data_IF_894933052227
#
_entry.id   IF_894933052227
#
_cell.length_a   1.000
_cell.length_b   1.000
_cell.length_c   1.000
_cell.angle_alpha   90.00
_cell.angle_beta   90.00
_cell.angle_gamma   90.00
#
_symmetry.space_group_name_H-M   'P 1'
#
loop_
_entity.id
_entity.type
_entity.pdbx_description
1 polymer ?
#
# COMPACT_ATOMS: atom_id res chain seq x y z
N UNK A 1 10.14 -6.82 -28.95
CA UNK A 1 9.80 -8.30 -29.00
C UNK A 1 9.01 -8.66 -27.21
N UNK A 2 10.03 -8.25 -25.88
CA UNK A 2 9.95 -9.41 -25.01
C UNK A 2 8.40 -8.59 -24.11
N UNK A 3 8.37 -7.24 -24.16
CA UNK A 3 7.68 -6.11 -23.90
C UNK A 3 5.69 -6.88 -24.46
N UNK A 4 5.89 -7.04 -25.52
CA UNK A 4 4.40 -7.30 -26.58
C UNK A 4 3.78 -9.23 -26.05
N UNK A 5 5.47 -10.17 -25.28
CA UNK A 5 4.84 -11.15 -25.02
C UNK A 5 4.08 -10.99 -23.30
N UNK A 6 4.56 -10.14 -22.68
CA UNK A 6 4.23 -9.83 -21.37
C UNK A 6 2.68 -9.40 -21.17
N UNK A 7 2.13 -8.51 -22.29
CA UNK A 7 1.12 -7.78 -22.32
C UNK A 7 0.09 -9.30 -22.23
N UNK A 8 0.32 -10.44 -23.56
CA UNK A 8 -0.59 -11.19 -24.18
C UNK A 8 -0.72 -12.12 -22.26
N UNK A 9 0.66 -12.55 -21.88
CA UNK A 9 0.22 -13.19 -20.61
C UNK A 9 -0.51 -12.58 -19.22
N UNK A 10 -0.82 -11.20 -19.61
CA UNK A 10 -1.49 -10.61 -18.49
C UNK A 10 -2.90 -10.83 -18.90
N UNK A 11 -3.07 -11.30 -20.15
CA UNK A 11 -4.79 -10.61 -20.21
C UNK A 11 -5.68 -11.64 -19.66
N UNK A 12 -5.55 -12.73 -19.12
CA UNK A 12 -6.43 -13.82 -18.43
C UNK A 12 -6.37 -12.92 -16.79
N UNK A 13 -5.10 -12.60 -16.43
CA UNK A 13 -4.95 -11.30 -15.14
C UNK A 13 -6.25 -10.31 -15.59
N UNK A 14 -5.90 -9.83 -16.28
CA UNK A 14 -7.05 -8.60 -16.83
C UNK A 14 -8.31 -8.95 -16.47
N UNK A 15 -9.06 -10.04 -17.61
CA UNK A 15 -9.97 -10.13 -17.56
C UNK A 15 -11.10 -10.74 -16.43
N UNK A 16 -10.23 -11.47 -15.82
CA UNK A 16 -10.52 -11.81 -14.29
C UNK A 16 -10.23 -10.73 -13.02
N UNK A 17 -9.68 -9.71 -13.11
CA UNK A 17 -9.62 -8.25 -12.19
C UNK A 17 -11.05 -7.81 -12.65
N UNK A 18 -11.03 -7.11 -14.07
CA UNK A 18 -12.10 -5.91 -14.42
C UNK A 18 -13.31 -5.70 -13.90
N UNK A 19 -13.73 -7.26 -14.03
CA UNK A 19 -14.99 -7.85 -13.53
C UNK A 19 -15.42 -7.22 -11.77
N UNK A 20 -14.51 -7.59 -11.10
CA UNK A 20 -14.48 -7.23 -9.78
C UNK A 20 -14.98 -5.60 -8.70
N UNK A 21 -14.52 -4.70 -10.19
CA UNK A 21 -14.69 -3.26 -9.68
C UNK A 21 -14.73 -2.66 -10.72
N UNK A 22 -15.25 -1.32 -10.39
CA UNK A 22 -15.92 -0.58 -11.52
C UNK A 22 -15.21 0.64 -10.70
N UNK A 23 -14.77 0.77 -9.45
CA UNK A 23 -14.49 2.19 -8.49
C UNK A 23 -12.47 2.28 -8.59
N UNK A 24 -12.45 3.20 -8.77
CA UNK A 24 -11.06 3.78 -9.15
C UNK A 24 -10.42 3.52 -7.15
N UNK A 25 -9.19 3.10 -6.81
CA UNK A 25 -8.47 2.41 -5.75
C UNK A 25 -8.45 1.55 -5.24
N UNK A 26 -8.68 1.20 -3.93
CA UNK A 26 -8.70 -0.13 -3.79
C UNK A 26 -10.11 -0.38 -3.24
N UNK A 27 -10.55 -1.62 -3.83
CA UNK A 27 -11.81 -2.76 -3.87
C UNK A 27 -11.80 -3.80 -2.54
N UNK A 28 -12.45 -4.09 -1.60
CA UNK A 28 -12.56 -5.11 -0.81
C UNK A 28 -12.79 -6.54 -1.76
N UNK A 29 -12.68 -7.88 -1.89
CA UNK A 29 -12.85 -9.10 -2.29
C UNK A 29 -14.22 -9.67 -1.48
N UNK A 30 -14.76 -10.60 -1.93
CA UNK A 30 -15.27 -11.76 -1.30
C UNK A 30 -14.03 -12.53 0.09
N UNK A 31 -13.05 -12.64 -0.27
CA UNK A 31 -12.19 -13.10 0.67
C UNK A 31 -10.89 -12.11 1.30
N UNK A 32 -10.90 -11.98 2.53
CA UNK A 32 -10.31 -11.14 3.12
C UNK A 32 -9.01 -11.13 3.37
N UNK A 33 -8.41 -9.83 3.22
CA UNK A 33 -6.87 -9.97 2.71
C UNK A 33 -6.60 -9.85 1.52
N UNK A 34 -7.57 -9.67 0.85
CA UNK A 34 -7.55 -9.44 -0.99
C UNK A 34 -8.40 -8.28 -1.78
N UNK A 35 -7.65 -7.39 -1.91
CA UNK A 35 -8.37 -6.27 -2.65
C UNK A 35 -7.77 -5.93 -3.87
N UNK A 36 -8.74 -5.62 -4.17
CA UNK A 36 -8.60 -5.40 -6.71
C UNK A 36 -8.11 -3.81 -6.00
N UNK A 37 -7.33 -3.55 -7.20
CA UNK A 37 -6.45 -2.33 -7.24
C UNK A 37 -7.30 -1.64 -8.62
N UNK A 38 -7.94 -0.43 -8.96
CA UNK A 38 -8.02 0.14 -10.39
C UNK A 38 -7.42 1.72 -10.27
N UNK A 39 -7.41 2.25 -11.44
CA UNK A 39 -6.54 3.56 -11.63
C UNK A 39 -7.09 3.49 -12.94
N UNK A 40 -8.39 4.53 -13.35
CA UNK A 40 -8.58 5.14 -14.85
C UNK A 40 -8.18 6.01 -15.48
N UNK A 41 -6.93 6.83 -14.50
CA UNK A 41 -5.93 8.04 -14.95
C UNK A 41 -4.68 7.70 -14.42
N UNK A 42 -3.89 8.25 -14.63
CA UNK A 42 -2.63 8.49 -14.04
C UNK A 42 -2.16 9.02 -12.98
N UNK A 43 -1.73 9.04 -11.77
CA UNK A 43 -2.04 9.34 -10.64
C UNK A 43 -0.24 9.88 -10.03
N UNK A 44 -0.40 11.45 -10.10
CA UNK A 44 0.90 11.81 -9.56
C UNK A 44 1.40 11.27 -8.31
N UNK A 45 2.82 11.22 -8.40
CA UNK A 45 3.19 11.16 -6.95
C UNK A 45 3.05 11.73 -5.37
N UNK A 46 2.65 11.06 -4.94
CA UNK A 46 2.36 11.23 -3.55
C UNK A 46 2.47 10.21 -2.72
N UNK A 47 2.64 10.59 -1.74
CA UNK A 47 2.59 9.87 -0.13
C UNK A 47 1.28 8.66 -0.16
N UNK A 48 2.09 7.02 0.31
CA UNK A 48 0.79 6.28 0.44
C UNK A 48 1.61 5.52 2.03
N UNK A 49 1.07 4.41 2.46
CA UNK A 49 1.31 3.29 3.09
C UNK A 49 0.06 2.00 2.89
N UNK A 50 1.21 1.28 2.94
CA UNK A 50 0.48 0.03 2.56
C UNK A 50 0.85 -1.10 3.63
N UNK A 51 -0.33 -2.23 3.90
CA UNK A 51 0.07 -3.04 4.97
C UNK A 51 0.86 -4.27 4.40
N UNK A 52 1.36 -5.24 5.03
CA UNK A 52 2.18 -6.55 4.35
C UNK A 52 1.62 -6.56 3.53
N UNK A 53 1.92 -6.50 2.73
CA UNK A 53 1.18 -7.21 0.95
C UNK A 53 2.29 -7.89 -0.03
N UNK A 54 1.46 -8.48 -1.16
CA UNK A 54 2.12 -8.88 -2.50
C UNK A 54 1.27 -7.56 -3.48
N UNK A 55 1.73 -7.19 -3.82
CA UNK A 55 0.85 -6.55 -5.18
C UNK A 55 0.86 -6.52 -6.30
N UNK A 56 0.40 -7.38 -7.56
CA UNK A 56 0.66 -8.11 -8.29
C UNK A 56 -0.10 -7.16 -9.45
N UNK A 57 0.22 -5.86 -10.13
CA UNK A 57 -0.04 -5.53 -11.40
C UNK A 57 -0.34 -6.24 -12.68
N UNK A 58 -1.63 -6.00 -13.19
CA UNK A 58 -1.82 -6.73 -14.36
C UNK A 58 -1.40 -5.88 -15.42
N UNK A 59 -2.27 -4.92 -15.82
CA UNK A 59 -2.34 -3.58 -16.41
C UNK A 59 -1.65 -2.22 -15.87
N UNK A 60 -1.21 -1.28 -16.72
CA UNK A 60 -0.31 -0.43 -16.42
C UNK A 60 0.66 -0.66 -14.99
N UNK A 61 1.04 0.38 -14.86
CA UNK A 61 2.31 0.27 -13.67
C UNK A 61 2.37 1.15 -12.46
N UNK A 62 3.62 0.87 -11.58
CA UNK A 62 3.28 1.95 -10.44
C UNK A 62 5.15 1.96 -10.69
N UNK A 63 5.60 3.46 -9.83
CA UNK A 63 6.80 3.45 -8.85
C UNK A 63 6.62 4.11 -7.89
N UNK A 64 7.45 3.43 -7.00
CA UNK A 64 7.27 3.26 -5.10
C UNK A 64 8.50 3.96 -5.00
N UNK A 65 8.69 5.16 -4.49
CA UNK A 65 9.95 5.87 -4.28
C UNK A 65 9.93 5.77 -2.88
N UNK A 66 10.82 4.86 -2.22
CA UNK A 66 11.23 4.59 -0.71
C UNK A 66 13.02 5.25 -0.71
N UNK A 67 12.91 6.15 0.14
CA UNK A 67 14.32 7.07 0.46
C UNK A 67 15.29 6.95 -0.87
N UNK A 68 16.24 6.81 -0.89
CA UNK A 68 16.94 6.77 -2.51
C UNK A 68 16.55 5.93 -3.30
N UNK A 69 16.16 4.69 -3.42
CA UNK A 69 15.52 3.73 -3.78
C UNK A 69 14.02 4.33 -5.09
N UNK A 70 14.29 3.20 -5.86
CA UNK A 70 13.16 3.70 -6.98
C UNK A 70 12.57 2.15 -7.70
N UNK A 71 11.49 1.90 -7.20
CA UNK A 71 11.18 0.49 -7.53
C UNK A 71 9.55 0.63 -8.53
N UNK A 72 10.32 -0.15 -9.90
CA UNK A 72 9.14 -0.14 -10.98
C UNK A 72 8.22 -1.32 -10.57
N UNK A 73 7.07 -1.18 -10.75
CA UNK A 73 6.25 -2.61 -10.57
C UNK A 73 5.21 -2.54 -11.52
N UNK A 74 4.73 -3.32 -12.29
CA UNK A 74 3.66 -3.81 -13.50
C UNK A 74 4.04 -4.86 -14.06
N UNK A 75 3.38 -5.10 -15.21
CA UNK A 75 3.48 -6.10 -16.25
C UNK A 75 4.90 -7.03 -15.96
N UNK A 76 4.90 -8.34 -15.62
CA UNK A 76 5.82 -8.98 -15.46
C UNK A 76 6.23 -9.06 -13.86
N UNK A 77 6.03 -8.29 -13.06
CA UNK A 77 7.13 -8.12 -11.75
C UNK A 77 5.65 -7.65 -10.58
N UNK A 78 6.02 -8.07 -9.23
CA UNK A 78 5.29 -7.85 -8.22
C UNK A 78 6.08 -7.24 -7.34
N UNK A 79 5.33 -6.41 -6.47
CA UNK A 79 6.22 -5.66 -5.32
C UNK A 79 5.60 -7.01 -4.15
N UNK A 80 7.01 -6.80 -2.86
CA UNK A 80 6.67 -7.44 -1.72
C UNK A 80 6.88 -6.30 -0.81
N UNK A 81 5.83 -5.61 0.04
CA UNK A 81 5.48 -5.04 0.47
C UNK A 81 5.98 -5.54 2.03
N UNK A 82 7.33 -5.60 2.96
CA UNK A 82 7.19 -6.79 4.17
C UNK A 82 7.24 -6.10 5.13
N UNK A 83 7.53 -4.44 5.56
CA UNK A 83 7.06 -4.17 6.62
C UNK A 83 5.93 -2.96 5.88
N UNK A 84 5.18 -2.19 6.97
CA UNK A 84 4.24 -1.08 6.39
C UNK A 84 4.94 0.85 6.61
N UNK A 85 5.55 0.36 5.62
CA UNK A 85 6.77 2.11 5.84
C UNK A 85 5.74 2.62 4.70
N UNK A 86 6.23 4.36 5.11
CA UNK A 86 5.26 5.36 4.23
C UNK A 86 6.45 5.73 3.10
N UNK A 87 6.47 5.87 1.97
CA UNK A 87 6.66 5.76 0.77
C UNK A 87 6.06 6.69 0.13
N UNK A 88 6.46 7.10 -1.08
CA UNK A 88 5.83 8.07 -2.23
C UNK A 88 5.10 7.06 -3.38
N UNK A 89 4.18 6.80 -3.89
CA UNK A 89 3.58 6.30 -5.24
C UNK A 89 3.52 6.95 -6.53
N UNK A 90 3.43 6.59 -7.53
CA UNK A 90 3.25 7.00 -8.45
C UNK A 90 2.77 6.43 -9.30
N UNK A 91 1.14 6.05 -10.22
CA UNK A 91 0.30 5.18 -10.78
C UNK A 91 0.53 5.85 -12.22
N UNK A 92 0.47 4.61 -13.31
CA UNK A 92 0.18 4.83 -14.59
C UNK A 92 -0.86 3.67 -14.87
N UNK A 93 -1.61 4.51 -15.58
CA UNK A 93 -2.70 4.04 -16.82
C UNK A 93 -2.19 3.15 -17.42
N UNK A 94 -2.80 2.06 -18.29
CA UNK A 94 -2.72 1.62 -19.48
C UNK A 94 -3.08 2.36 -21.06
N UNK A 95 -2.20 2.23 -21.71
CA UNK A 95 -2.35 3.15 -22.99
C UNK A 95 -3.98 3.37 -23.37
N UNK A 96 -4.75 2.04 -23.68
CA UNK A 96 -5.93 1.42 -23.96
C UNK A 96 -6.90 1.15 -22.63
N UNK A 97 -6.34 1.92 -21.41
CA UNK A 97 -7.17 1.04 -20.15
C UNK A 97 -6.95 1.17 -19.01
N UNK A 98 -7.85 1.14 -17.61
CA UNK A 98 -7.09 1.44 -16.40
C UNK A 98 -5.88 0.56 -15.90
N UNK A 99 -4.99 1.42 -15.07
CA UNK A 99 -4.39 0.42 -14.37
C UNK A 99 -5.55 -0.78 -13.52
N UNK A 100 -4.91 -1.83 -13.24
CA UNK A 100 -5.83 -3.20 -13.05
C UNK A 100 -4.23 -3.67 -12.48
N UNK A 101 -4.87 -4.38 -10.98
CA UNK A 101 -3.84 -5.04 -9.82
C UNK A 101 -4.59 -5.60 -8.79
N UNK A 102 -3.82 -6.47 -8.06
CA UNK A 102 -4.63 -7.48 -6.68
C UNK A 102 -3.52 -6.90 -5.53
N UNK A 103 -3.91 -7.02 -4.53
CA UNK A 103 -3.19 -6.73 -3.36
C UNK A 103 -3.58 -7.92 -2.55
N UNK A 104 -2.94 -8.38 -2.05
CA UNK A 104 -2.68 -9.57 -0.98
C UNK A 104 -2.16 -9.69 0.43
N UNK A 105 -2.63 -9.55 1.13
CA UNK A 105 -1.92 -9.39 2.56
C UNK A 105 -1.51 -10.24 2.81
N UNK A 106 -0.60 -10.51 3.59
CA UNK A 106 0.88 -11.03 4.41
C UNK A 106 0.26 -11.82 5.48
N UNK A 107 0.00 -12.56 5.72
CA UNK A 107 -0.62 -13.25 7.24
C UNK A 107 0.62 -14.19 7.44
N UNK A 108 1.18 -13.67 8.54
CA UNK A 108 2.28 -13.76 9.18
C UNK A 108 2.19 -15.00 9.76
N UNK A 109 1.03 -15.54 10.43
CA UNK A 109 0.94 -16.79 10.84
C UNK A 109 1.27 -17.86 10.04
N UNK A 110 0.23 -17.95 8.89
CA UNK A 110 0.12 -19.02 7.62
C UNK A 110 1.73 -18.72 7.37
N UNK A 111 2.14 -17.83 7.04
CA UNK A 111 3.86 -17.52 6.55
C UNK A 111 5.04 -18.62 7.75
N UNK A 112 4.60 -18.18 8.95
CA UNK A 112 5.06 -19.17 9.80
C UNK A 112 5.34 -20.64 9.47
N UNK A 113 3.79 -21.12 9.25
CA UNK A 113 3.43 -22.51 9.18
C UNK A 113 4.31 -22.86 8.26
N UNK A 114 3.95 -21.87 7.20
CA UNK A 114 4.30 -22.62 5.84
C UNK A 114 6.12 -23.08 6.17
N UNK A 115 7.13 -21.97 6.29
CA UNK A 115 8.20 -22.02 6.88
C UNK A 115 8.41 -23.07 7.61
N UNK A 116 7.79 -23.19 8.40
CA UNK A 116 7.95 -25.10 9.67
C UNK A 116 7.62 -26.19 8.85
N UNK A 117 6.76 -25.83 7.89
CA UNK A 117 6.09 -27.24 6.94
C UNK A 117 7.33 -27.50 5.82
N UNK A 118 8.05 -26.82 5.36
CA UNK A 118 9.59 -26.68 4.44
C UNK A 118 10.70 -27.30 5.59
N UNK A 119 10.23 -27.35 6.67
CA UNK A 119 11.95 -27.77 6.98
C UNK A 119 12.52 -26.62 7.43
N UNK A 120 12.41 -25.30 6.83
CA UNK A 120 13.23 -24.49 6.97
C UNK A 120 13.87 -24.46 8.70
N UNK A 121 15.09 -24.27 8.91
CA UNK A 121 15.28 -24.20 10.61
C UNK A 121 15.61 -22.22 10.71
N UNK A 122 14.77 -22.15 11.65
CA UNK A 122 14.70 -20.61 12.09
C UNK A 122 16.00 -20.82 12.53
N UNK A 123 16.49 -19.58 12.13
CA UNK A 123 18.08 -19.27 12.73
C UNK A 123 19.41 -19.31 11.93
N UNK A 124 19.19 -19.12 10.66
CA UNK A 124 20.58 -19.17 10.14
C UNK A 124 20.51 -18.05 8.70
N UNK A 125 19.81 -17.10 8.92
CA UNK A 125 20.17 -15.83 8.07
C UNK A 125 21.88 -15.73 7.26
N UNK A 126 21.74 -16.44 6.67
CA UNK A 126 22.97 -16.16 5.40
C UNK A 126 23.13 -14.52 4.83
N UNK A 127 21.61 -14.03 5.17
CA UNK A 127 21.55 -12.61 4.79
C UNK A 127 22.79 -11.87 5.51
N UNK A 128 23.80 -11.14 5.11
CA UNK A 128 24.88 -10.71 5.54
C UNK A 128 24.38 -8.79 5.81
N UNK A 129 23.28 -8.88 5.49
CA UNK A 129 22.30 -7.55 4.99
C UNK A 129 20.93 -7.46 5.67
N UNK A 130 20.41 -6.47 6.70
CA UNK A 130 19.00 -6.56 6.52
C UNK A 130 18.11 -6.44 5.42
N UNK A 131 16.89 -6.79 5.48
CA UNK A 131 16.25 -7.08 4.44
C UNK A 131 15.42 -5.92 4.02
N UNK A 132 15.12 -5.59 2.93
CA UNK A 132 14.77 -4.52 2.42
C UNK A 132 13.28 -4.44 3.33
N UNK A 133 12.54 -3.63 3.49
CA UNK A 133 10.91 -3.44 3.62
C UNK A 133 9.98 -3.30 2.58
N UNK A 134 10.19 -3.17 1.12
CA UNK A 134 9.63 -3.49 0.15
C UNK A 134 10.86 -3.70 -0.86
N UNK A 135 10.51 -4.23 -2.10
CA UNK A 135 10.80 -5.46 -2.39
C UNK A 135 10.45 -6.40 -4.23
N UNK A 136 10.93 -6.29 -5.01
CA UNK A 136 9.87 -6.39 -6.47
C UNK A 136 10.57 -7.86 -6.79
N UNK A 137 9.82 -8.39 -7.13
CA UNK A 137 10.01 -10.12 -7.95
C UNK A 137 9.84 -10.07 -9.14
N UNK A 138 9.90 -10.89 -9.65
CA UNK A 138 9.74 -11.49 -11.30
C UNK A 138 8.14 -12.21 -10.96
N UNK A 139 7.23 -11.78 -11.98
CA UNK A 139 5.54 -12.51 -11.56
C UNK A 139 6.14 -13.78 -12.87
N UNK A 140 7.01 -14.59 -12.48
CA UNK A 140 6.93 -16.08 -12.99
C UNK A 140 5.33 -17.00 -13.38
N UNK A 141 5.63 -18.21 -14.36
CA UNK A 141 4.64 -18.44 -14.63
C UNK A 141 3.78 -19.36 -13.58
N UNK A 142 4.61 -19.53 -12.51
CA UNK A 142 4.46 -20.18 -11.28
C UNK A 142 3.64 -19.38 -10.44
N UNK A 143 3.97 -17.99 -10.37
CA UNK A 143 3.23 -17.18 -9.66
C UNK A 143 1.80 -17.14 -10.44
N UNK A 144 1.97 -16.41 -11.59
CA UNK A 144 0.84 -16.04 -12.23
C UNK A 144 -0.24 -16.94 -12.28
N UNK A 145 0.30 -18.59 -12.43
CA UNK A 145 -0.94 -19.53 -12.36
C UNK A 145 -1.33 -19.36 -11.16
N UNK A 146 -0.69 -19.11 -9.90
CA UNK A 146 -1.55 -18.75 -8.54
C UNK A 146 -2.29 -17.75 -8.02
N UNK A 147 -1.76 -16.54 -8.75
CA UNK A 147 -2.72 -15.31 -8.82
C UNK A 147 -4.12 -15.67 -9.55
N UNK A 148 -4.01 -16.15 -11.22
CA UNK A 148 -4.92 -16.68 -11.69
C UNK A 148 -6.22 -17.60 -11.04
N UNK A 149 -5.26 -18.67 -10.45
CA UNK A 149 -6.89 -19.46 -9.41
C UNK A 149 -7.30 -18.41 -8.35
N UNK A 150 -6.41 -17.87 -7.66
CA UNK A 150 -6.89 -17.26 -6.91
C UNK A 150 -8.60 -15.97 -7.30
N UNK A 151 -7.78 -15.47 -8.57
CA UNK A 151 -8.66 -14.38 -9.26
C UNK A 151 -10.19 -15.04 -9.58
N UNK A 152 -9.98 -16.53 -10.22
CA UNK A 152 -10.83 -17.76 -10.68
C UNK A 152 -12.02 -18.03 -9.02
N UNK A 153 -11.23 -17.87 -8.08
CA UNK A 153 -11.82 -18.69 -7.32
C UNK A 153 -12.69 -17.09 -6.89
N UNK A 154 -12.27 -16.42 -6.70
CA UNK A 154 -13.23 -14.92 -5.97
C UNK A 154 -14.56 -14.69 -7.27
N UNK A 155 -14.53 -15.10 -8.13
CA UNK A 155 -16.19 -15.36 -9.29
C UNK A 155 -17.11 -16.51 -8.82
N UNK A 156 -16.50 -17.52 -8.05
CA UNK A 156 -17.52 -18.65 -7.72
C UNK A 156 -17.52 -18.32 -5.92
N UNK A 157 -18.56 -18.06 -5.64
CA UNK A 157 -18.72 -17.67 -3.90
C UNK A 157 -18.54 -18.69 -3.26
N UNK A 158 -18.63 -20.06 -3.29
CA UNK A 158 -18.36 -21.30 -2.91
C UNK A 158 -17.51 -21.69 -3.08
N UNK A 159 -16.96 -21.96 -3.99
CA UNK A 159 -15.00 -22.07 -4.55
C UNK A 159 -14.48 -20.78 -3.50
N UNK A 160 -14.88 -20.05 -3.56
CA UNK A 160 -14.24 -18.86 -2.49
C UNK A 160 -14.29 -19.13 -1.18
N UNK A 161 -15.15 -19.45 -0.44
CA UNK A 161 -15.62 -20.21 0.54
C UNK A 161 -14.65 -21.18 1.19
N UNK A 162 -14.54 -22.06 0.23
CA UNK A 162 -13.79 -23.32 1.14
C UNK A 162 -12.70 -23.64 0.59
N UNK A 163 -12.06 -23.08 -0.61
CA UNK A 163 -11.21 -22.91 -1.48
C UNK A 163 -10.15 -21.55 -0.80
N UNK A 164 -11.07 -20.61 -1.06
CA UNK A 164 -9.72 -19.58 -0.34
C UNK A 164 -8.58 -19.15 -0.06
N UNK A 165 -8.72 -19.85 1.52
CA UNK A 165 -7.54 -20.06 2.18
C UNK A 165 -6.61 -20.58 1.34
N UNK A 166 -7.07 -21.67 1.16
CA UNK A 166 -6.28 -22.68 0.17
C UNK A 166 -5.20 -21.75 -0.95
N UNK A 167 -5.87 -21.25 -2.00
CA UNK A 167 -5.44 -20.45 -2.84
C UNK A 167 -4.46 -19.22 -2.06
N UNK A 168 -4.95 -19.22 -1.06
CA UNK A 168 -3.47 -17.69 -0.40
C UNK A 168 -2.30 -18.39 0.22
N UNK A 169 -3.00 -19.69 0.74
CA UNK A 169 -1.92 -20.58 1.24
C UNK A 169 -0.28 -21.34 0.05
N UNK A 170 -1.34 -21.40 -1.03
CA UNK A 170 -0.62 -21.78 -2.46
C UNK A 170 0.43 -20.98 -3.00
N UNK A 171 -0.11 -19.25 -2.64
CA UNK A 171 0.81 -18.71 -3.49
C UNK A 171 1.56 -18.11 -2.37
N UNK A 172 1.53 -17.61 -1.02
CA UNK A 172 2.17 -17.68 -0.96
C UNK A 172 3.54 -18.84 -0.39
N UNK A 173 3.33 -20.12 -0.49
CA UNK A 173 3.77 -20.85 -0.63
C UNK A 173 5.27 -21.16 -1.87
N UNK A 174 4.59 -20.60 -2.66
CA UNK A 174 5.29 -20.15 -4.22
C UNK A 174 6.05 -18.88 -4.00
N UNK A 175 5.55 -17.92 -3.23
CA UNK A 175 6.77 -16.70 -2.88
C UNK A 175 7.76 -17.13 -2.19
N UNK A 176 7.29 -17.83 -1.05
CA UNK A 176 8.86 -18.47 -0.37
C UNK A 176 9.75 -19.20 -0.92
N UNK A 177 9.09 -19.66 -2.43
CA UNK A 177 9.94 -20.68 -3.29
C UNK A 177 10.66 -19.23 -4.65
N UNK A 178 10.38 -18.35 -4.29
CA UNK A 178 11.24 -17.49 -5.48
C UNK A 178 12.22 -16.85 -5.01
N UNK A 179 12.59 -15.68 -5.46
CA UNK A 179 13.69 -14.73 -5.61
C UNK A 179 14.18 -14.29 -4.67
N UNK A 180 13.25 -14.21 -4.10
CA UNK A 180 12.80 -12.80 -2.60
C UNK A 180 12.33 -13.59 -1.37
N UNK A 181 12.42 -14.88 -1.39
CA UNK A 181 12.58 -15.59 -0.33
C UNK A 181 12.97 -15.41 0.91
N UNK A 182 13.97 -15.04 0.90
CA UNK A 182 14.91 -14.59 1.99
C UNK A 182 13.98 -13.38 2.80
N UNK A 183 13.39 -12.28 2.39
CA UNK A 183 12.58 -11.36 3.11
C UNK A 183 11.35 -11.69 3.40
N UNK A 184 10.94 -13.00 3.36
CA UNK A 184 9.17 -13.22 3.78
C UNK A 184 9.79 -14.24 5.02
N UNK A 185 11.02 -15.17 4.81
CA UNK A 185 11.42 -15.82 5.73
C UNK A 185 11.56 -14.71 7.03
N UNK A 186 12.24 -13.58 6.75
CA UNK A 186 12.72 -13.25 8.13
C UNK A 186 11.25 -12.27 8.52
N UNK A 187 10.55 -11.90 7.54
CA UNK A 187 9.26 -11.48 8.78
C UNK A 187 8.91 -12.58 9.92
N UNK A 188 8.90 -13.88 9.83
CA UNK A 188 8.53 -14.90 10.59
C UNK A 188 9.90 -15.33 11.58
N UNK A 189 11.01 -15.11 11.45
CA UNK A 189 12.22 -15.54 12.04
C UNK A 189 12.28 -14.91 13.26
N UNK A 190 12.23 -15.87 14.28
CA UNK A 190 11.45 -15.96 16.31
C UNK A 190 12.53 -15.14 16.69
N UNK A 191 13.78 -14.76 16.19
CA UNK A 191 15.00 -14.06 17.25
C UNK A 191 15.28 -12.92 15.76
N UNK A 192 14.88 -12.68 14.78
CA UNK A 192 14.98 -11.83 13.47
C UNK A 192 15.01 -10.47 13.98
N UNK A 193 15.97 -9.64 13.70
CA UNK A 193 15.89 -8.18 14.23
C UNK A 193 14.38 -8.19 13.49
N UNK A 194 14.50 -8.05 11.94
CA UNK A 194 13.44 -8.17 10.98
C UNK A 194 12.15 -7.77 11.63
N UNK A 195 12.20 -9.61 11.90
CA UNK A 195 10.92 -9.72 12.63
C UNK A 195 10.11 -9.18 13.61
N UNK A 196 11.24 -8.72 15.00
CA UNK A 196 10.79 -7.76 15.68
C UNK A 196 10.62 -6.56 15.75
N UNK A 197 11.23 -5.72 14.93
CA UNK A 197 10.55 -4.39 13.90
C UNK A 197 9.39 -4.92 13.38
N UNK A 198 8.86 -5.61 12.92
CA UNK A 198 7.40 -6.40 12.16
C UNK A 198 6.51 -6.18 13.74
N UNK A 199 6.82 -6.52 14.26
CA UNK A 199 6.16 -6.59 15.71
C UNK A 199 5.86 -5.36 16.64
N UNK A 200 6.93 -4.66 16.49
CA UNK A 200 6.59 -3.59 16.85
C UNK A 200 5.43 -2.61 16.18
N UNK A 201 6.09 -2.07 15.07
CA UNK A 201 5.29 -1.77 13.93
C UNK A 201 3.87 -1.81 14.10
N UNK A 202 3.40 -3.08 14.08
CA UNK A 202 2.00 -3.95 13.87
C UNK A 202 1.46 -3.11 15.71
N UNK A 203 1.86 -3.58 16.55
CA UNK A 203 1.67 -2.42 18.13
C UNK A 203 1.52 -1.03 17.51
N UNK A 204 2.09 -0.25 17.14
CA UNK A 204 2.20 1.29 16.82
C UNK A 204 1.30 1.33 15.87
N UNK A 205 0.85 0.73 14.90
CA UNK A 205 -0.18 0.76 14.17
C UNK A 205 -1.58 0.75 15.11
N UNK A 206 -1.49 -0.54 15.54
CA UNK A 206 -2.69 -0.45 16.89
C UNK A 206 -2.74 0.74 17.87
N UNK A 207 -1.80 1.60 17.96
CA UNK A 207 -1.52 2.55 19.17
C UNK A 207 -1.67 3.75 18.63
N UNK A 208 -1.53 4.13 17.16
CA UNK A 208 -1.05 5.30 16.52
C UNK A 208 -1.77 6.67 17.33
N UNK A 209 -2.61 6.26 17.88
CA UNK A 209 -3.61 7.62 18.55
C UNK A 209 -3.13 8.08 19.78
N UNK A 210 -2.50 7.36 20.70
CA UNK A 210 -1.91 7.23 21.75
C UNK A 210 -0.36 7.86 21.45
N UNK A 211 0.10 8.84 22.82
CA UNK A 211 1.26 9.67 23.09
C UNK A 211 2.37 8.15 22.60
N UNK A 212 3.70 8.23 21.89
CA UNK A 212 4.31 7.77 21.26
C UNK A 212 5.22 7.45 23.20
N UNK A 213 5.94 6.04 23.18
CA UNK A 213 6.34 5.21 23.96
C UNK A 213 7.73 4.25 23.28
N UNK A 214 8.36 5.22 22.98
CA UNK A 214 9.51 4.25 22.46
C UNK A 214 9.83 3.04 23.26
N UNK A 215 10.14 3.29 24.95
CA UNK A 215 10.29 1.78 25.87
C UNK A 215 9.49 1.13 25.32
N UNK A 216 7.91 1.19 25.25
CA UNK A 216 7.32 0.24 24.82
C UNK A 216 7.36 -0.67 23.68
N UNK A 217 7.67 0.24 22.65
CA UNK A 217 7.87 -0.45 21.44
C UNK A 217 9.29 -1.55 21.45
N UNK A 218 10.43 -0.65 22.32
CA UNK A 218 11.38 -1.63 22.17
C UNK A 218 11.48 -2.72 23.12
N UNK A 219 10.49 -2.84 23.70
CA UNK A 219 9.68 -3.71 24.80
C UNK A 219 9.23 -5.10 23.70
N UNK A 220 8.25 -4.49 22.83
CA UNK A 220 7.79 -5.40 21.71
C UNK A 220 8.89 -5.63 21.06
N UNK A 221 9.70 -4.94 20.66
CA UNK A 221 10.75 -5.69 19.77
C UNK A 221 11.90 -6.35 20.79
N UNK A 222 11.69 -6.80 21.97
CA UNK A 222 12.43 -7.43 22.46
C UNK A 222 14.25 -6.54 22.48
N UNK A 223 14.14 -5.26 22.45
CA UNK A 223 15.80 -4.55 22.53
C UNK A 223 15.76 -3.40 23.28
N UNK A 224 16.83 -3.15 23.70
CA UNK A 224 17.40 -2.09 24.18
C UNK A 224 16.45 -0.64 23.78
N UNK A 225 16.16 0.36 23.77
CA UNK A 225 15.35 2.31 23.45
C UNK A 225 16.91 2.03 22.28
N UNK A 226 18.15 1.97 22.53
CA UNK A 226 19.10 2.47 22.12
C UNK A 226 19.50 2.10 20.38
N UNK A 227 19.34 0.22 20.76
CA UNK A 227 18.75 -1.26 19.41
C UNK A 227 18.08 -0.90 18.83
N UNK A 228 16.74 -0.68 19.74
CA UNK A 228 15.96 -0.16 18.44
C UNK A 228 15.76 0.88 18.02
N UNK A 229 15.91 1.95 18.00
CA UNK A 229 16.08 3.01 17.27
C UNK A 229 16.84 3.08 16.40
N UNK A 230 17.98 2.25 16.49
CA UNK A 230 18.85 1.80 15.17
C UNK A 230 18.35 0.83 14.23
N UNK A 231 17.38 -0.53 14.51
CA UNK A 231 17.12 -1.20 13.94
C UNK A 231 15.47 -0.33 13.05
N UNK A 232 14.68 0.56 13.94
CA UNK A 232 13.92 0.81 13.56
C UNK A 232 14.25 1.84 12.24
N UNK A 233 15.06 2.59 12.23
CA UNK A 233 15.65 3.28 11.10
C UNK A 233 16.58 2.74 9.86
N UNK A 234 16.52 1.75 10.06
CA UNK A 234 17.72 0.83 9.54
C UNK A 234 16.16 0.18 8.58
N UNK A 235 15.96 -0.45 9.03
CA UNK A 235 14.15 -0.98 8.33
C UNK A 235 13.04 0.15 7.66
N UNK A 236 13.04 1.62 8.86
CA UNK A 236 11.80 1.97 8.12
C UNK A 236 12.64 3.44 7.24
N UNK A 237 13.73 3.95 7.82
CA UNK A 237 13.82 4.89 6.87
C UNK A 237 14.17 6.36 7.54
N UNK A 238 13.37 6.03 8.99
CA UNK A 238 12.54 7.05 9.60
C UNK A 238 12.90 6.73 11.10
N UNK A 239 12.91 7.95 11.94
CA UNK A 239 12.73 7.51 13.73
C UNK A 239 11.60 7.28 13.28
N UNK A 240 11.09 6.57 14.62
CA UNK A 240 9.62 6.23 15.44
C UNK A 240 9.15 7.51 15.89
N UNK A 241 9.59 9.14 16.13
CA UNK A 241 8.50 9.87 15.77
C UNK A 241 8.36 10.37 14.48
N UNK A 242 8.85 10.61 13.65
CA UNK A 242 8.74 10.92 12.11
C UNK A 242 7.81 9.66 11.41
N UNK A 243 8.24 8.73 11.91
CA UNK A 243 6.64 7.22 11.24
C UNK A 243 5.45 7.20 12.05
N UNK A 244 5.32 7.80 13.27
CA UNK A 244 4.06 8.21 13.56
C UNK A 244 3.56 9.09 13.41
N UNK A 245 4.14 10.40 13.09
CA UNK A 245 3.62 11.46 12.52
C UNK A 245 3.22 10.92 10.85
N UNK A 246 4.00 10.46 10.16
CA UNK A 246 3.64 10.06 9.00
C UNK A 246 2.46 9.40 8.71
N UNK A 247 2.75 8.66 9.94
CA UNK A 247 0.95 7.34 10.29
C UNK A 247 0.01 8.12 10.14
N UNK A 248 -0.03 8.99 11.30
CA UNK A 248 -1.19 10.16 11.33
C UNK A 248 -1.80 10.81 10.15
N UNK A 249 -0.91 11.60 9.97
CA UNK A 249 -1.13 11.79 8.64
C UNK A 249 -1.64 11.04 7.40
N UNK A 250 -0.94 10.11 6.93
CA UNK A 250 -2.11 9.28 6.13
C UNK A 250 -3.26 8.53 6.59
N UNK A 251 -3.44 8.24 7.79
CA UNK A 251 -4.48 7.98 8.35
C UNK A 251 -5.61 9.21 8.62
N UNK A 252 -5.25 10.32 8.22
CA UNK A 252 -6.18 11.45 8.77
C UNK A 252 -6.44 11.63 7.16
N UNK A 253 -5.96 11.37 6.09
CA UNK A 253 -6.37 11.59 4.74
C UNK A 253 -7.30 10.56 4.13
N UNK A 254 -7.10 9.44 5.02
CA UNK A 254 -7.93 8.25 4.65
C UNK A 254 -9.16 8.78 5.25
N UNK A 255 -9.46 8.90 6.70
CA UNK A 255 -10.65 9.89 7.17
C UNK A 255 -11.34 10.64 6.27
N UNK A 256 -10.56 11.57 6.21
CA UNK A 256 -11.43 12.76 5.06
C UNK A 256 -11.79 12.49 3.73
N UNK A 257 -11.12 11.44 3.66
CA UNK A 257 -11.70 11.35 1.89
C UNK A 257 -12.95 9.75 2.47
N UNK A 258 -12.72 9.08 3.37
CA UNK A 258 -13.54 8.20 3.31
C UNK A 258 -14.94 8.33 4.63
N UNK A 259 -14.56 9.45 5.08
CA UNK A 259 -16.10 9.29 6.27
C UNK A 259 -16.06 10.87 6.13
N UNK A 260 -16.25 12.04 5.30
CA UNK A 260 -16.54 12.95 5.47
C UNK A 260 -16.26 13.87 6.95
N UNK A 261 -15.45 13.53 7.51
CA UNK A 261 -15.76 13.88 9.00
C UNK A 261 -15.09 15.29 8.60
N UNK A 262 -15.16 16.42 9.81
CA UNK A 262 -14.67 18.04 9.53
C UNK A 262 -12.72 17.73 10.18
N UNK A 263 -12.20 18.49 9.98
CA UNK A 263 -11.13 18.69 9.93
C UNK A 263 -10.35 18.52 11.56
N UNK A 264 -11.11 19.18 12.68
CA UNK A 264 -10.94 19.41 13.92
C UNK A 264 -11.50 17.74 13.84
N UNK A 265 -12.44 17.10 13.56
CA UNK A 265 -12.27 15.94 14.39
C UNK A 265 -11.77 14.82 13.72
N UNK A 266 -11.03 14.64 12.76
CA UNK A 266 -9.88 14.24 12.18
C UNK A 266 -8.75 14.38 12.67
N UNK A 267 -8.45 15.21 13.34
CA UNK A 267 -6.90 15.88 13.79
C UNK A 267 -7.23 15.00 15.11
N UNK A 268 -8.45 15.24 15.68
CA UNK A 268 -8.12 14.73 17.10
C UNK A 268 -8.24 13.02 17.10
N UNK A 269 -9.08 12.55 16.09
CA UNK A 269 -9.20 11.11 15.71
C UNK A 269 -7.94 10.43 15.10
N UNK A 270 -6.75 11.45 15.11
CA UNK A 270 -5.08 10.70 14.91
C UNK A 270 -4.49 10.96 15.55
N UNK A 271 -5.02 11.47 17.05
CA UNK A 271 -4.16 11.32 18.10
C UNK A 271 -3.46 12.91 18.25
N UNK A 272 -3.56 13.60 17.30
CA UNK A 272 -3.78 15.40 17.76
C UNK A 272 -3.93 16.40 18.97
N UNK A 273 -3.33 16.89 19.45
CA UNK A 273 -3.89 18.04 20.48
C UNK A 273 -4.09 19.17 19.95
N UNK A 274 -3.67 19.61 18.83
CA UNK A 274 -3.77 20.65 18.27
C UNK A 274 -3.96 20.88 16.95
N UNK A 275 -5.35 20.99 16.45
CA UNK A 275 -5.86 21.36 14.89
C UNK A 275 -5.43 22.01 14.15
N UNK A 276 -4.46 23.54 14.61
CA UNK A 276 -3.74 24.16 14.14
C UNK A 276 -2.58 23.70 14.07
N UNK A 277 -1.75 23.10 14.73
CA UNK A 277 -0.62 21.49 14.61
C UNK A 277 -0.78 21.05 13.57
N UNK A 278 -1.91 19.84 13.57
CA UNK A 278 -2.35 19.36 12.06
C UNK A 278 -2.87 19.92 11.32
N UNK A 279 -2.99 21.04 10.91
CA UNK A 279 -3.51 21.87 9.48
C UNK A 279 -2.33 22.11 8.79
N UNK A 280 -1.32 22.50 10.06
CA UNK A 280 0.46 23.22 9.09
C UNK A 280 0.85 21.81 8.77
N UNK A 281 1.05 20.47 9.36
CA UNK A 281 1.81 19.41 9.40
C UNK A 281 1.08 18.57 7.91
N UNK A 282 0.07 18.55 8.08
CA UNK A 282 -1.26 18.10 7.12
C UNK A 282 -0.41 18.99 5.59
N UNK A 283 -1.24 20.04 5.63
CA UNK A 283 -0.50 20.82 4.43
C UNK A 283 1.12 20.71 3.30
N UNK A 284 2.29 20.72 5.09
CA UNK A 284 3.24 20.35 4.15
C UNK A 284 3.64 19.14 3.91
N UNK A 285 2.79 17.85 4.78
CA UNK A 285 3.59 16.90 3.90
C UNK A 285 2.75 16.37 2.73
N UNK A 286 1.36 17.16 2.39
CA UNK A 286 0.60 16.64 0.91
C UNK A 286 0.97 17.76 0.39
N UNK A 287 1.54 19.14 0.34
CA UNK A 287 1.65 20.26 -0.31
C UNK A 287 -0.21 20.47 -0.75
N UNK A 288 -1.04 20.10 0.03
CA UNK A 288 -2.04 20.22 -0.35
C UNK A 288 -3.05 21.16 1.07
N UNK A 289 -3.40 21.64 0.93
CA UNK A 289 -4.75 22.10 1.64
C UNK A 289 -5.48 21.13 2.17
N UNK A 290 -5.45 20.86 3.17
CA UNK A 290 -6.85 20.69 4.01
C UNK A 290 -8.08 20.92 3.38
N UNK A 291 -8.00 22.19 2.97
CA UNK A 291 -8.84 22.62 2.52
C UNK A 291 -9.44 21.81 0.81
N UNK A 292 -8.83 21.30 0.52
CA UNK A 292 -8.78 21.06 -0.95
C UNK A 292 -9.05 19.52 -0.61
N UNK A 293 -8.87 18.79 0.23
CA UNK A 293 -9.41 17.86 0.65
C UNK A 293 -10.87 17.82 0.88
N UNK A 294 -10.73 18.59 1.68
CA UNK A 294 -12.41 18.83 1.95
C UNK A 294 -13.16 19.57 1.15
N UNK A 295 -12.48 20.21 0.14
CA UNK A 295 -13.42 20.50 -0.85
C UNK A 295 -14.04 18.97 -1.91
N UNK A 296 -12.96 18.55 -1.90
CA UNK A 296 -13.22 17.48 -2.58
C UNK A 296 -13.93 16.19 -2.12
N UNK A 297 -13.47 16.13 -0.88
CA UNK A 297 -14.94 15.27 -0.04
C UNK A 297 -16.07 15.98 -0.15
N UNK A 298 -16.61 17.01 -0.64
CA UNK A 298 -18.07 17.35 -0.70
C UNK A 298 -18.18 16.78 -2.29
N UNK A 299 -17.31 16.38 -2.88
CA UNK A 299 -17.49 15.94 -3.95
C UNK A 299 -18.97 14.39 -3.82
N UNK A 300 -18.75 13.65 -3.52
CA UNK A 300 -19.57 12.28 -3.07
C UNK A 300 -18.82 11.12 -2.71
N UNK A 301 -19.06 11.08 -1.46
CA UNK A 301 -18.08 9.90 -0.49
C UNK A 301 -18.00 8.89 -1.44
N UNK A 302 -18.67 8.21 -2.04
CA UNK A 302 -19.18 6.89 -2.77
C UNK A 302 -17.26 6.50 -4.09
N UNK A 303 -17.22 7.87 -4.23
CA UNK A 303 -16.00 7.75 -4.89
C UNK A 303 -14.80 8.30 -4.49
N UNK A 304 -14.34 8.57 -3.50
CA UNK A 304 -13.11 8.75 -3.32
C UNK A 304 -12.68 8.23 -1.71
N UNK A 305 -12.70 7.21 -1.40
CA UNK A 305 -12.47 5.81 -0.58
C UNK A 305 -10.80 5.98 -0.68
N UNK A 306 -9.76 6.17 -1.62
CA UNK A 306 -8.49 6.49 -1.57
C UNK A 306 -8.44 7.45 -2.45
N UNK A 307 -6.47 7.98 -1.97
CA UNK A 307 -5.66 8.95 -3.26
C UNK A 307 -6.11 8.66 -4.34
N UNK A 308 -5.94 7.15 -4.96
CA UNK A 308 -6.31 7.27 -6.19
C UNK A 308 -7.81 7.54 -6.90
N UNK A 309 -8.98 7.03 -5.82
CA UNK A 309 -10.17 7.62 -6.59
C UNK A 309 -10.52 9.09 -6.01
N UNK A 310 -9.86 9.57 -5.45
CA UNK A 310 -9.73 10.96 -5.34
C UNK A 310 -9.57 11.63 -6.39
N UNK A 311 -7.67 11.09 -6.76
CA UNK A 311 -6.98 12.13 -8.02
C UNK A 311 -8.03 11.43 -9.02
N UNK A 312 -7.98 10.37 -9.90
CA UNK A 312 -8.90 9.96 -10.76
C UNK A 312 -10.17 10.64 -11.08
N UNK A 313 -11.20 10.60 -9.71
CA UNK A 313 -12.48 11.62 -9.77
C UNK A 313 -12.27 13.00 -10.33
N UNK A 314 -11.15 14.15 -9.63
CA UNK A 314 -10.78 15.51 -9.84
C UNK A 314 -10.40 15.47 -11.34
N UNK A 315 -9.65 14.62 -12.03
CA UNK A 315 -9.11 14.73 -13.53
C UNK A 315 -10.17 14.14 -14.55
N UNK A 316 -10.82 13.02 -14.07
CA UNK A 316 -12.12 13.11 -14.99
C UNK A 316 -13.14 14.65 -14.93
N UNK A 317 -13.31 15.38 -13.77
CA UNK A 317 -13.81 16.50 -13.47
C UNK A 317 -13.34 17.47 -15.05
N UNK A 318 -11.56 17.98 -14.76
CA UNK A 318 -11.12 18.54 -15.82
C UNK A 318 -11.32 18.40 -16.76
N UNK A 319 -12.10 17.26 -17.52
CA UNK A 319 -12.09 16.92 -19.08
C UNK A 319 -13.09 16.71 -19.25
N UNK A 320 -14.46 16.82 -18.40
CA UNK A 320 -15.78 17.33 -18.90
C UNK A 320 -16.12 18.45 -18.80
N UNK A 321 -15.27 19.59 -18.75
CA UNK A 321 -15.52 21.12 -18.82
C UNK A 321 -16.25 21.66 -17.76
N UNK A 322 -16.51 22.92 -17.52
CA UNK A 322 -18.06 23.85 -17.33
C UNK A 322 -18.98 23.33 -17.72
N UNK A 323 -20.17 22.74 -17.24
CA UNK A 323 -20.98 22.94 -17.74
C UNK A 323 -21.97 23.97 -18.38
N UNK A 324 -22.06 25.13 -19.20
CA UNK A 324 -22.24 26.37 -19.07
C UNK A 324 -23.04 27.30 -17.79
N UNK A 325 -22.43 27.81 -16.80
CA UNK A 325 -22.84 28.65 -16.13
C UNK A 325 -21.90 29.34 -15.27
N UNK A 326 -21.57 30.47 -15.70
CA UNK A 326 -20.49 30.98 -14.83
C UNK A 326 -20.20 31.43 -13.88
N UNK A 327 -18.91 31.24 -13.88
CA UNK A 327 -17.82 31.52 -13.29
C UNK A 327 -16.25 32.14 -14.03
N UNK A 328 -16.02 33.15 -14.24
CA UNK A 328 -14.76 33.60 -14.86
C UNK A 328 -13.66 33.87 -13.77
N UNK A 329 -12.68 33.25 -13.42
CA UNK A 329 -11.63 33.04 -12.46
C UNK A 329 -10.30 33.53 -13.48
N UNK A 330 -10.14 35.11 -13.08
CA UNK A 330 -9.54 35.58 -14.08
C UNK A 330 -7.84 35.18 -13.80
N UNK A 331 -6.78 34.93 -14.98
CA UNK A 331 -5.91 34.39 -14.77
C UNK A 331 -5.12 35.88 -14.16
N UNK A 332 -4.59 36.40 -12.99
CA UNK A 332 -3.39 37.23 -12.33
C UNK A 332 -1.85 36.44 -12.67
N UNK A 333 -1.77 37.17 -13.56
CA UNK A 333 -0.54 36.83 -13.98
C UNK A 333 0.91 37.70 -13.14
N UNK A 334 1.27 37.04 -12.71
CA UNK A 334 2.45 38.06 -11.46
C UNK A 334 3.73 37.62 -12.07
N UNK A 335 3.95 38.39 -13.20
CA UNK A 335 5.65 38.80 -13.76
C UNK A 335 6.44 39.64 -12.39
N UNK A 336 7.99 38.81 -12.50
CA UNK A 336 8.89 39.43 -11.84
C UNK A 336 8.80 41.16 -11.53
N UNK A 337 9.47 41.34 -10.04
CA UNK A 337 10.23 42.61 -10.09
C UNK A 337 11.15 42.45 -8.95
#
# INVERSE_FOLDING_TARGET
>A
MLLTRHLDANATLVSLIQPLTNRDGFAPTALPGVQVLRASCDVARGPQIYEPSLVIIAQGSKLAYLGPRTLEYGAGHYLIQALPVPFECETFSAPDGPMLGVSIAIDRVLLGELVLAMGLAPGRSIAAQTPESMTSAVLDDAMRGCVERLLRCLHDPLECQVMGQARLRELLFVALRGPQADVLRALVEQQGQFARIAASLSHLHAHYTEPLNVETLASCANMSASTFHEHFKRSTLLSPVQYLKRLRLLRAQQLLLGEGLGVAQVAHRVGYQSTSQFSREYKRYFEXXXXXXXXXXXXRPDQARSHIGLWCGLNRRQQKGPRSGALMFSHSTYMFG
#
